data_IF_205543400319
#
_entry.id   IF_205543400319
#
_cell.length_a   1.000
_cell.length_b   1.000
_cell.length_c   1.000
_cell.angle_alpha   90.00
_cell.angle_beta   90.00
_cell.angle_gamma   90.00
#
_symmetry.space_group_name_H-M   'P 1'
#
loop_
_entity.id
_entity.type
_entity.pdbx_description
1 polymer ?
#
# COMPACT_ATOMS: atom_id res chain seq x y z
N UNK A 1 32.35 -0.64 6.11
CA UNK A 1 30.89 -1.41 5.52
C UNK A 1 30.29 -0.67 4.91
N UNK A 2 29.24 -0.64 3.69
CA UNK A 2 28.63 0.10 2.72
C UNK A 2 27.68 0.39 3.58
N UNK A 3 27.13 1.64 3.65
CA UNK A 3 25.70 1.97 4.23
C UNK A 3 24.61 1.80 2.96
N UNK A 4 24.38 0.90 2.27
CA UNK A 4 23.05 0.50 1.20
C UNK A 4 22.62 -0.72 1.66
N UNK A 5 21.45 0.05 2.20
CA UNK A 5 20.48 -1.31 2.96
C UNK A 5 19.80 -1.29 1.67
N UNK A 6 19.46 -2.92 1.97
CA UNK A 6 18.79 -3.66 1.24
C UNK A 6 17.45 -3.86 2.05
N UNK A 7 16.45 -4.03 1.32
CA UNK A 7 15.04 -4.10 1.74
C UNK A 7 14.76 -5.18 2.05
N UNK A 8 15.10 -6.63 1.57
CA UNK A 8 15.16 -7.46 1.58
C UNK A 8 15.28 -8.00 3.53
N UNK A 9 16.70 -7.22 3.67
CA UNK A 9 16.95 -7.59 4.95
C UNK A 9 16.57 -6.84 6.13
N UNK A 10 16.04 -5.84 5.76
CA UNK A 10 14.92 -4.81 6.99
C UNK A 10 13.13 -5.67 6.75
N UNK A 11 12.88 -6.44 5.84
CA UNK A 11 11.58 -7.18 6.53
C UNK A 11 11.82 -7.99 6.99
N UNK A 12 12.86 -8.55 7.57
CA UNK A 12 13.40 -10.11 8.63
C UNK A 12 13.32 -8.89 9.80
N UNK A 13 13.60 -8.20 9.95
CA UNK A 13 13.90 -7.13 10.99
C UNK A 13 12.37 -6.94 11.70
N UNK A 14 12.99 -6.59 13.14
CA UNK A 14 11.60 -6.70 14.85
C UNK A 14 11.38 -4.85 14.18
N UNK A 15 10.64 -4.56 14.39
CA UNK A 15 9.81 -3.00 14.48
C UNK A 15 10.67 -2.13 15.20
N UNK A 16 10.91 -2.58 16.60
CA UNK A 16 11.79 -1.99 17.69
C UNK A 16 13.67 -1.68 17.03
N UNK A 17 13.91 -3.06 16.06
CA UNK A 17 15.26 -2.42 15.67
C UNK A 17 15.31 -1.52 14.47
N UNK A 18 14.07 -1.82 13.97
CA UNK A 18 13.94 -0.50 12.36
C UNK A 18 13.78 0.45 13.45
N UNK A 19 13.06 1.39 14.60
CA UNK A 19 13.45 2.25 14.94
C UNK A 19 14.75 3.07 15.38
N UNK A 20 15.33 1.97 16.12
CA UNK A 20 16.80 2.14 16.63
C UNK A 20 17.75 2.75 15.28
N UNK A 21 17.50 1.67 14.27
CA UNK A 21 18.42 1.71 12.89
C UNK A 21 17.96 3.36 12.14
N UNK A 22 16.65 3.52 12.16
CA UNK A 22 16.35 4.86 11.87
C UNK A 22 16.63 5.76 12.36
N UNK A 23 16.92 5.79 13.71
CA UNK A 23 17.18 7.06 14.74
C UNK A 23 19.08 6.91 14.08
N UNK A 24 20.03 5.99 14.31
CA UNK A 24 20.55 6.13 14.14
C UNK A 24 21.33 6.88 12.41
N UNK A 25 20.35 6.52 11.71
CA UNK A 25 20.86 7.04 10.54
C UNK A 25 20.03 8.52 10.16
N UNK A 26 19.48 8.84 11.16
CA UNK A 26 19.30 10.16 11.23
C UNK A 26 20.09 11.53 11.99
N UNK A 27 20.36 10.76 12.81
CA UNK A 27 21.63 11.18 13.63
C UNK A 27 22.63 11.64 12.79
N UNK A 28 23.45 10.65 12.09
CA UNK A 28 24.31 10.26 11.16
C UNK A 28 24.31 11.67 10.07
N UNK A 29 22.63 11.37 9.39
CA UNK A 29 22.34 12.37 8.18
C UNK A 29 22.64 13.84 8.68
N UNK A 30 22.57 14.61 10.38
CA UNK A 30 22.37 15.56 10.80
C UNK A 30 23.81 16.06 11.23
N UNK A 31 24.95 15.26 10.98
CA UNK A 31 26.13 15.42 11.72
C UNK A 31 26.81 15.37 9.91
N UNK A 32 26.00 15.22 9.05
CA UNK A 32 26.90 15.55 7.65
C UNK A 32 26.34 16.66 7.30
N UNK A 33 25.30 17.23 7.48
CA UNK A 33 24.79 18.06 6.97
C UNK A 33 25.38 19.40 7.70
N UNK A 34 25.96 19.02 8.59
CA UNK A 34 26.87 20.40 9.68
C UNK A 34 28.19 20.09 9.05
N UNK A 35 28.79 19.01 8.35
CA UNK A 35 29.78 18.55 8.05
C UNK A 35 29.88 18.98 6.10
N UNK A 36 28.49 19.11 5.67
CA UNK A 36 27.98 19.80 4.33
C UNK A 36 28.46 21.33 4.44
N UNK A 37 28.54 22.42 5.91
CA UNK A 37 28.35 23.45 5.99
C UNK A 37 29.90 24.31 5.80
N UNK A 38 30.52 23.18 6.35
CA UNK A 38 31.89 23.58 6.55
C UNK A 38 32.93 23.26 5.22
N UNK A 39 31.97 23.08 4.26
CA UNK A 39 32.91 22.33 2.79
C UNK A 39 34.01 21.24 2.86
N UNK A 40 33.75 20.40 3.94
CA UNK A 40 34.49 19.28 3.95
C UNK A 40 34.49 18.45 2.56
N UNK A 41 35.62 17.67 2.51
CA UNK A 41 35.56 17.14 0.93
C UNK A 41 35.02 16.30 0.80
N UNK A 42 34.76 16.04 -0.92
CA UNK A 42 33.56 15.27 -1.28
C UNK A 42 33.60 13.91 -1.06
N UNK A 43 33.83 13.20 -0.23
CA UNK A 43 33.98 12.06 -0.39
C UNK A 43 32.76 11.88 1.07
N UNK A 44 32.69 12.91 1.96
CA UNK A 44 31.89 12.36 2.95
C UNK A 44 30.27 13.29 2.85
N UNK A 45 30.92 13.78 1.60
CA UNK A 45 29.03 14.28 1.20
C UNK A 45 28.56 13.45 -0.01
N UNK A 46 29.49 12.59 -0.39
CA UNK A 46 28.66 11.44 -1.26
C UNK A 46 27.54 10.53 -0.25
N UNK A 47 27.83 10.62 0.59
CA UNK A 47 27.08 9.73 1.77
C UNK A 47 25.60 10.60 2.17
N UNK A 48 25.72 11.35 1.63
CA UNK A 48 24.13 12.21 2.04
C UNK A 48 22.86 11.46 1.38
N UNK A 49 23.18 11.27 0.20
CA UNK A 49 22.58 10.65 -0.64
C UNK A 49 22.11 9.09 -0.31
N UNK A 50 22.80 8.13 -0.33
CA UNK A 50 22.70 6.60 0.65
C UNK A 50 22.27 6.55 1.81
N UNK A 51 22.14 7.18 2.94
CA UNK A 51 21.59 7.87 3.67
C UNK A 51 20.17 8.24 4.20
N UNK A 52 20.01 9.01 3.06
CA UNK A 52 18.71 9.51 3.00
C UNK A 52 17.62 8.50 2.66
N UNK A 53 18.50 8.10 1.71
CA UNK A 53 17.62 6.76 0.60
C UNK A 53 17.66 5.88 1.90
N UNK A 54 18.36 5.18 2.66
CA UNK A 54 18.50 4.25 3.67
C UNK A 54 17.03 4.79 4.90
N UNK A 55 16.87 6.03 5.16
CA UNK A 55 15.75 6.81 6.09
C UNK A 55 14.48 6.37 5.32
N UNK A 56 14.42 6.77 4.22
CA UNK A 56 13.51 6.45 3.24
C UNK A 56 13.07 5.14 2.95
N UNK A 57 13.92 3.94 3.03
CA UNK A 57 13.50 2.61 2.52
C UNK A 57 12.73 1.92 3.94
N UNK A 58 13.60 1.87 5.42
CA UNK A 58 13.37 2.07 6.48
C UNK A 58 11.95 2.53 6.89
N UNK A 59 11.40 3.60 6.69
CA UNK A 59 10.20 4.15 6.90
C UNK A 59 9.03 3.58 5.95
N UNK A 60 9.40 2.90 5.01
CA UNK A 60 8.45 2.32 4.11
C UNK A 60 8.13 1.14 4.46
N UNK A 61 9.18 0.35 5.02
CA UNK A 61 9.07 -1.01 5.81
C UNK A 61 8.34 -1.27 6.76
N UNK A 62 8.21 0.20 7.62
CA UNK A 62 7.36 0.16 9.00
C UNK A 62 6.06 0.67 8.81
N UNK A 63 5.85 1.72 8.00
CA UNK A 63 4.29 2.36 6.83
C UNK A 63 3.65 1.14 6.22
N UNK A 64 4.16 0.51 5.72
CA UNK A 64 3.75 -0.96 4.97
C UNK A 64 3.30 -1.61 5.99
N UNK A 65 4.21 -2.08 7.36
CA UNK A 65 3.95 -3.09 7.55
C UNK A 65 2.56 -3.09 8.77
N UNK A 66 2.48 -2.10 9.34
CA UNK A 66 1.34 -1.00 9.90
C UNK A 66 -0.03 -1.18 9.15
N UNK A 67 0.30 -0.17 8.38
CA UNK A 67 -1.09 -0.47 7.29
C UNK A 67 -1.24 -1.72 6.90
N UNK A 68 -0.74 -3.48 6.40
CA UNK A 68 -1.26 -4.14 6.20
C UNK A 68 -2.07 -4.96 7.79
N UNK A 69 -1.15 -4.88 8.73
CA UNK A 69 -1.34 -5.33 10.19
C UNK A 69 -3.12 -4.36 10.24
N UNK A 70 -3.22 -3.10 10.18
CA UNK A 70 -4.66 -2.24 9.93
C UNK A 70 -5.30 -2.84 9.19
N UNK A 71 -4.76 -3.45 7.86
CA UNK A 71 -5.91 -3.63 7.41
C UNK A 71 -6.35 -5.00 7.29
N UNK A 72 -5.44 -5.99 8.07
CA UNK A 72 -6.06 -7.15 8.71
C UNK A 72 -7.00 -7.05 10.13
N UNK A 73 -6.75 -6.65 10.83
CA UNK A 73 -7.60 -6.02 11.67
C UNK A 73 -9.22 -5.30 11.67
N UNK A 74 -9.21 -4.24 10.27
CA UNK A 74 -10.39 -3.89 9.90
C UNK A 74 -10.63 -5.12 8.81
N UNK A 75 -10.42 -6.33 8.48
CA UNK A 75 -10.96 -6.91 7.52
C UNK A 75 -12.09 -7.80 7.90
N UNK A 76 -12.49 -8.37 9.63
CA UNK A 76 -13.67 -8.47 9.74
C UNK A 76 -14.71 -8.08 9.79
N UNK A 77 -15.68 -8.34 9.34
CA UNK A 77 -17.34 -7.74 8.74
C UNK A 77 -17.97 -7.10 9.63
N UNK A 78 -17.93 -7.08 10.88
CA UNK A 78 -18.50 -6.27 12.31
C UNK A 78 -17.59 -4.67 12.26
N UNK A 79 -16.12 -4.69 12.02
CA UNK A 79 -15.57 -3.76 12.48
C UNK A 79 -15.12 -2.79 11.04
N UNK A 80 -15.70 -3.49 9.29
CA UNK A 80 -15.26 -3.09 8.79
C UNK A 80 -16.26 -1.56 8.24
N UNK A 81 -17.22 -1.51 8.92
CA UNK A 81 -18.07 -0.23 8.89
C UNK A 81 -17.18 0.85 9.63
N UNK A 82 -16.15 0.85 11.00
CA UNK A 82 -15.22 1.49 11.18
C UNK A 82 -14.21 1.83 10.91
N UNK A 83 -13.94 1.16 9.61
CA UNK A 83 -12.85 1.33 8.89
C UNK A 83 -12.36 2.39 8.50
N UNK A 84 -11.29 3.59 8.59
CA UNK A 84 -10.80 4.15 8.15
C UNK A 84 -10.86 4.91 6.69
N UNK A 85 -11.55 5.73 6.15
CA UNK A 85 -10.94 6.68 4.74
C UNK A 85 -10.00 5.93 3.95
N UNK A 86 -8.91 6.53 4.88
CA UNK A 86 -7.39 5.80 4.24
C UNK A 86 -7.08 4.72 4.31
N UNK A 87 -7.93 3.77 4.74
CA UNK A 87 -7.28 1.94 4.30
C UNK A 87 -8.54 1.69 3.48
N UNK A 88 -9.84 2.24 2.89
CA UNK A 88 -10.25 1.85 2.12
C UNK A 88 -10.15 1.74 0.32
N UNK A 89 -10.83 1.13 -0.17
CA UNK A 89 -10.32 1.32 -1.65
C UNK A 89 -10.53 2.57 -2.79
N UNK A 90 -8.93 2.96 -3.19
CA UNK A 90 -8.93 4.45 -3.90
C UNK A 90 -9.88 4.53 -5.02
N UNK A 91 -10.65 4.65 -5.41
CA UNK A 91 -11.80 5.02 -6.90
C UNK A 91 -12.11 6.10 -7.42
N UNK A 92 -12.78 6.35 -8.12
CA UNK A 92 -13.10 7.31 -8.58
C UNK A 92 -14.40 7.77 -7.81
N UNK A 93 -14.91 8.88 -7.75
CA UNK A 93 -15.53 8.95 -6.90
C UNK A 93 -17.45 8.22 -7.36
N UNK A 94 -17.73 8.31 -8.66
CA UNK A 94 -18.40 8.12 -9.26
C UNK A 94 -18.86 6.52 -9.34
N UNK A 95 -17.55 5.66 -9.20
CA UNK A 95 -17.39 4.54 -8.64
C UNK A 95 -17.79 4.26 -7.64
N UNK A 96 -17.91 4.75 -6.44
CA UNK A 96 -17.59 5.07 -5.36
C UNK A 96 -19.98 4.95 -5.11
N UNK A 97 -20.08 5.71 -5.12
CA UNK A 97 -21.75 6.16 -5.81
C UNK A 97 -22.52 5.09 -6.50
N UNK A 98 -21.76 4.24 -7.68
CA UNK A 98 -22.37 3.05 -8.85
C UNK A 98 -22.42 2.16 -7.71
N UNK A 99 -24.52 1.57 -8.51
CA UNK A 99 -24.32 0.46 -7.99
C UNK A 99 -23.76 -0.65 -8.15
N UNK A 100 -23.29 -1.54 -7.19
CA UNK A 100 -22.82 -2.84 -7.12
C UNK A 100 -22.83 -3.98 -8.23
N UNK A 101 -22.25 -4.30 -8.60
CA UNK A 101 -22.63 -5.80 -9.75
C UNK A 101 -23.91 -6.29 -9.25
N UNK A 102 -23.62 -7.12 -8.21
CA UNK A 102 -24.72 -7.92 -7.79
C UNK A 102 -26.09 -6.79 -6.91
N UNK A 103 -26.05 -5.34 -6.78
CA UNK A 103 -27.02 -4.68 -6.68
C UNK A 103 -28.02 -4.48 -8.38
N UNK A 104 -27.06 -4.26 -9.84
CA UNK A 104 -27.50 -4.15 -10.59
C UNK A 104 -28.21 -5.21 -11.60
N UNK A 105 -27.40 -6.57 -11.11
CA UNK A 105 -28.04 -7.30 -11.80
C UNK A 105 -29.36 -7.96 -11.03
N UNK A 106 -30.12 -7.58 -9.63
CA UNK A 106 -31.12 -8.11 -9.45
C UNK A 106 -32.37 -8.32 -9.96
N UNK A 107 -32.87 -9.34 -10.43
CA UNK A 107 -33.94 -9.86 -11.11
C UNK A 107 -35.02 -9.95 -10.87
N UNK A 108 -36.45 -9.19 -11.09
CA UNK A 108 -37.70 -10.27 -10.15
C UNK A 108 -37.73 -11.52 -10.20
N UNK A 109 -38.33 -11.92 -9.18
CA UNK A 109 -38.57 -13.75 -9.30
C UNK A 109 -39.27 -13.69 -10.64
N UNK A 110 -40.45 -12.79 -11.40
CA UNK A 110 -40.90 -13.24 -12.94
C UNK A 110 -40.20 -13.07 -14.13
N UNK A 111 -39.40 -12.06 -13.82
CA UNK A 111 -37.86 -12.15 -14.44
C UNK A 111 -36.96 -13.23 -14.73
N UNK A 112 -36.69 -13.84 -13.67
CA UNK A 112 -35.96 -14.99 -13.28
C UNK A 112 -36.64 -16.35 -13.82
N UNK A 113 -38.29 -16.48 -13.58
CA UNK A 113 -38.71 -17.09 -14.19
C UNK A 113 -39.00 -17.65 -15.41
N UNK A 114 -39.14 -16.30 -16.11
CA UNK A 114 -39.34 -16.23 -18.03
C UNK A 114 -38.06 -16.32 -18.30
N UNK A 115 -36.59 -16.24 -17.71
CA UNK A 115 -34.95 -16.24 -18.45
C UNK A 115 -35.16 -17.63 -18.23
N UNK A 116 -35.29 -18.27 -17.25
CA UNK A 116 -35.06 -19.90 -17.12
C UNK A 116 -36.41 -20.68 -18.24
N UNK A 117 -37.30 -20.02 -18.36
CA UNK A 117 -38.69 -20.75 -19.42
C UNK A 117 -37.99 -20.18 -20.51
N UNK A 118 -38.08 -19.34 -20.90
CA UNK A 118 -37.08 -19.15 -22.54
C UNK A 118 -35.61 -18.29 -22.77
N UNK A 119 -34.62 -19.47 -22.26
CA UNK A 119 -33.52 -19.01 -22.51
C UNK A 119 -33.10 -18.62 -23.93
N UNK A 120 -32.33 -17.51 -24.26
CA UNK A 120 -31.78 -16.99 -25.49
C UNK A 120 -31.05 -18.10 -25.96
N UNK A 121 -31.31 -18.62 -27.35
CA UNK A 121 -30.47 -19.88 -27.93
C UNK A 121 -30.07 -19.11 -29.03
N UNK A 122 -28.83 -20.10 -28.83
CA UNK A 122 -27.70 -19.52 -30.42
C UNK A 122 -28.30 -20.45 -31.61
N UNK A 123 -28.32 -19.66 -32.82
CA UNK A 123 -28.93 -20.72 -33.72
C UNK A 123 -28.25 -19.70 -34.90
N UNK A 124 -28.02 -20.77 -36.37
CA UNK A 124 -27.73 -20.11 -37.58
C UNK A 124 -28.23 -20.69 -38.73
N UNK A 125 -28.88 -19.85 -39.75
CA UNK A 125 -29.71 -20.62 -40.66
C UNK A 125 -28.66 -20.37 -42.08
N UNK A 126 -28.93 -22.01 -42.52
CA UNK A 126 -28.07 -22.18 -44.01
C UNK A 126 -29.15 -21.09 -45.00
N UNK A 127 -28.83 -19.82 -45.65
CA UNK A 127 -28.83 -19.91 -46.77
C UNK A 127 -29.42 -20.87 -48.28
#
# INVERSE_FOLDING_TARGET
>A
MSHIVKIRDLKEKGKDDLLKQLSEFKKELSQLRVSQQMNVGAARLGRIRTIRKGIARIMTVLNKNERENLRKFYSDKKLRSAKPKTLRAKLTHRRRLALKANEKNRKTRRQLRMAHKFPRRIYAVKV
#
